data_IF_485710266443
#
_entry.id   IF_485710266443
#
_cell.length_a   1.000
_cell.length_b   1.000
_cell.length_c   1.000
_cell.angle_alpha   90.00
_cell.angle_beta   90.00
_cell.angle_gamma   90.00
#
_symmetry.space_group_name_H-M   'P 1'
#
loop_
_entity.id
_entity.type
_entity.pdbx_description
1 polymer ?
#
# COMPACT_ATOMS: atom_id res chain seq x y z
N UNK A 1 -3.61 1.36 16.43
CA UNK A 1 -4.78 1.66 15.71
C UNK A 1 -4.96 2.19 14.82
N UNK A 2 -5.91 1.76 13.70
CA UNK A 2 -5.39 2.53 12.18
C UNK A 2 -6.14 3.47 12.40
N UNK A 3 -5.42 4.40 12.17
CA UNK A 3 -5.69 6.06 11.66
C UNK A 3 -7.13 6.28 10.49
N UNK A 4 -8.40 6.72 10.12
CA UNK A 4 -9.24 6.62 9.43
C UNK A 4 -8.58 7.79 8.15
N UNK A 5 -8.03 7.42 7.51
CA UNK A 5 -7.58 8.64 6.64
C UNK A 5 -9.54 9.42 5.82
N UNK A 6 -8.98 10.18 5.31
CA UNK A 6 -10.26 10.37 4.22
C UNK A 6 -10.00 10.40 2.65
N UNK A 7 -10.79 10.16 2.02
CA UNK A 7 -10.48 10.24 0.50
C UNK A 7 -10.00 11.17 -0.24
N UNK A 8 -9.85 12.20 0.04
CA UNK A 8 -8.03 13.32 -0.04
C UNK A 8 -7.17 12.75 0.81
N UNK A 9 -6.79 12.20 1.72
CA UNK A 9 -5.86 12.00 2.74
C UNK A 9 -5.41 10.67 1.71
N UNK A 10 -6.40 9.43 1.07
CA UNK A 10 -5.90 8.66 0.63
C UNK A 10 -5.04 8.94 -0.03
N UNK A 11 -5.79 9.83 -1.10
CA UNK A 11 -5.09 9.95 -2.80
C UNK A 11 -3.83 10.39 -2.09
N UNK A 12 -3.24 11.57 -1.16
CA UNK A 12 -2.38 11.85 -1.33
C UNK A 12 -1.67 11.28 -0.86
N UNK A 13 -1.79 10.31 -0.24
CA UNK A 13 -0.90 9.31 0.82
C UNK A 13 -0.43 8.14 -0.40
N UNK A 14 -1.43 7.57 -1.64
CA UNK A 14 -0.92 6.93 -2.60
C UNK A 14 0.07 7.69 -3.87
N UNK A 15 -0.17 9.04 -4.05
CA UNK A 15 0.71 9.74 -4.97
C UNK A 15 1.70 10.03 -4.22
N UNK A 16 2.14 10.34 -2.84
CA UNK A 16 3.32 10.21 -2.44
C UNK A 16 4.02 8.99 -1.93
N UNK A 17 3.12 7.90 -1.89
CA UNK A 17 3.33 6.25 -2.11
C UNK A 17 4.54 6.42 -3.63
N UNK A 18 3.41 6.36 -4.33
CA UNK A 18 3.97 6.22 -5.60
C UNK A 18 5.35 7.00 -5.91
N UNK A 19 5.72 7.98 -6.05
CA UNK A 19 6.83 8.84 -6.21
C UNK A 19 8.09 8.44 -5.26
N UNK A 20 8.08 7.44 -4.01
CA UNK A 20 9.07 6.79 -3.28
C UNK A 20 9.34 5.10 -3.96
N UNK A 21 9.96 5.22 -5.00
CA UNK A 21 10.26 4.28 -5.69
C UNK A 21 10.60 2.88 -4.41
N UNK A 22 11.79 3.25 -3.63
CA UNK A 22 12.74 2.52 -2.64
C UNK A 22 11.09 2.10 -1.82
N UNK A 23 10.45 2.17 -1.55
CA UNK A 23 9.28 2.11 -0.73
C UNK A 23 8.04 0.65 -1.41
N UNK A 24 8.51 0.55 -2.59
CA UNK A 24 7.63 -0.43 -3.40
C UNK A 24 8.07 -1.55 -4.38
N UNK A 25 8.65 -0.69 -5.18
CA UNK A 25 10.04 -1.34 -6.53
C UNK A 25 10.99 -1.98 -5.70
N UNK A 26 10.34 -3.32 -5.32
CA UNK A 26 11.10 -4.11 -5.38
C UNK A 26 12.42 -4.85 -6.16
N UNK A 27 12.49 -4.00 -7.54
CA UNK A 27 13.71 -3.80 -8.75
C UNK A 27 14.42 -3.17 -8.29
N UNK A 28 14.67 -2.03 -7.69
CA UNK A 28 15.19 -1.10 -7.36
C UNK A 28 16.24 -0.96 -6.30
N UNK A 29 17.72 -1.13 -6.70
CA UNK A 29 18.43 -1.09 -5.68
C UNK A 29 18.38 -0.47 -4.03
N UNK A 30 17.69 0.80 -4.50
CA UNK A 30 17.23 1.54 -3.41
C UNK A 30 16.19 0.99 -1.93
N UNK A 31 15.52 -0.11 -2.83
CA UNK A 31 14.41 -1.20 -1.66
C UNK A 31 15.22 -2.17 -0.91
N UNK A 32 16.71 -2.09 -1.16
CA UNK A 32 17.30 -3.16 -0.43
C UNK A 32 18.12 -1.59 1.01
N UNK A 33 18.06 -0.51 0.16
CA UNK A 33 18.75 0.56 1.12
C UNK A 33 17.41 0.62 2.32
N UNK A 34 17.96 -0.15 3.51
CA UNK A 34 17.61 0.45 4.64
C UNK A 34 17.72 2.03 5.12
N UNK A 35 18.75 2.73 5.02
CA UNK A 35 18.39 4.35 5.05
C UNK A 35 17.93 5.21 4.14
N UNK A 36 17.81 4.88 3.17
CA UNK A 36 16.80 5.42 2.17
C UNK A 36 15.03 5.38 2.20
N UNK A 37 14.99 3.83 2.69
CA UNK A 37 13.89 3.53 3.21
C UNK A 37 13.00 4.38 4.14
N UNK A 38 14.04 4.23 5.73
CA UNK A 38 13.76 5.36 6.59
C UNK A 38 13.44 6.96 5.93
N UNK A 39 14.29 6.96 5.36
CA UNK A 39 14.32 8.85 4.80
C UNK A 39 12.86 8.75 4.17
N UNK A 40 12.46 7.96 3.09
CA UNK A 40 11.63 8.03 2.22
C UNK A 40 10.15 7.83 3.03
N UNK A 41 10.23 6.95 4.10
CA UNK A 41 9.44 6.51 5.10
C UNK A 41 8.72 8.01 5.93
N UNK A 42 10.21 8.68 6.59
CA UNK A 42 9.97 10.02 7.18
C UNK A 42 9.51 11.35 6.12
N UNK A 43 9.80 11.16 4.96
CA UNK A 43 9.13 12.19 4.16
C UNK A 43 7.73 12.54 3.22
N UNK A 44 6.89 10.73 3.38
CA UNK A 44 5.82 10.42 3.17
C UNK A 44 4.84 11.08 4.75
N UNK A 45 5.87 10.55 5.94
CA UNK A 45 5.01 10.70 6.84
C UNK A 45 4.92 12.33 7.40
N UNK A 46 6.02 13.46 6.31
CA UNK A 46 5.78 14.60 7.25
C UNK A 46 5.00 15.10 6.09
N UNK A 47 5.01 14.92 4.47
CA UNK A 47 4.30 14.54 3.74
C UNK A 47 2.86 14.59 3.80
N UNK A 48 2.32 14.18 4.74
CA UNK A 48 0.99 14.07 4.88
C UNK A 48 0.21 15.06 5.62
N UNK A 49 1.01 15.48 6.42
CA UNK A 49 0.94 17.38 6.64
C UNK A 49 -0.58 17.00 8.09
N UNK A 50 -0.62 15.72 8.73
CA UNK A 50 -1.46 15.15 9.30
C UNK A 50 -0.89 15.43 11.05
N UNK A 51 -1.60 16.00 11.92
CA UNK A 51 -1.26 16.23 13.61
C UNK A 51 -1.57 14.77 14.00
N UNK A 52 -0.24 13.99 14.36
CA UNK A 52 -0.21 12.80 15.26
C UNK A 52 0.10 12.11 14.80
N UNK A 53 0.16 12.10 13.13
CA UNK A 53 0.62 10.85 11.96
C UNK A 53 2.14 10.46 12.15
N UNK A 54 2.14 9.38 12.03
CA UNK A 54 3.51 8.84 12.27
C UNK A 54 3.82 8.13 11.76
N UNK A 55 4.98 7.62 11.46
CA UNK A 55 6.40 7.00 10.39
C UNK A 55 5.70 5.52 10.75
N UNK A 56 5.14 4.99 11.66
CA UNK A 56 4.37 3.98 11.71
C UNK A 56 3.00 3.55 11.32
N UNK A 57 2.10 4.50 11.26
CA UNK A 57 0.67 4.73 10.65
C UNK A 57 1.04 4.55 9.19
N UNK A 58 2.24 4.93 8.74
CA UNK A 58 2.86 4.90 7.14
C UNK A 58 3.04 3.48 6.81
N UNK A 59 3.91 3.15 8.23
CA UNK A 59 4.04 1.59 7.66
C UNK A 59 2.23 0.39 7.50
N UNK A 60 2.00 1.08 8.71
CA UNK A 60 0.57 0.28 8.94
C UNK A 60 -0.05 0.35 7.78
N UNK A 61 -0.46 1.64 7.25
CA UNK A 61 -1.13 1.93 5.90
C UNK A 61 -0.33 0.94 4.93
N UNK A 62 0.46 1.58 4.26
CA UNK A 62 1.50 0.57 3.09
C UNK A 62 1.20 -0.96 3.18
N UNK A 63 1.65 -1.28 4.57
CA UNK A 63 0.79 -3.00 4.39
C UNK A 63 -0.78 -3.08 4.53
N UNK A 64 -1.23 -2.60 4.95
CA UNK A 64 -2.84 -2.77 4.50
C UNK A 64 -2.72 -2.46 3.18
N UNK A 65 -2.47 -1.83 2.29
CA UNK A 65 -2.55 -2.03 0.75
C UNK A 65 -2.01 -3.02 -0.22
N UNK A 66 -0.90 -3.85 0.40
CA UNK A 66 -0.58 -4.55 0.12
C UNK A 66 -1.36 -5.55 0.24
N UNK A 67 -1.83 -6.35 1.36
CA UNK A 67 -2.73 -7.37 2.21
C UNK A 67 -4.12 -7.19 1.40
N UNK A 68 -4.58 -5.97 0.98
CA UNK A 68 -5.82 -6.11 0.25
C UNK A 68 -5.38 -6.47 -1.06
N UNK A 69 -4.58 -6.04 -1.60
CA UNK A 69 -4.04 -6.19 -2.87
C UNK A 69 -3.69 -7.84 -3.22
N UNK A 70 -3.03 -8.34 -2.27
CA UNK A 70 -2.34 -9.66 -2.20
C UNK A 70 -4.11 -10.77 -2.01
N UNK A 71 -4.70 -10.70 -1.22
CA UNK A 71 -6.14 -11.19 -0.78
C UNK A 71 -7.20 -10.69 -2.28
N UNK A 72 -7.15 -9.95 -2.87
CA UNK A 72 -8.23 -9.71 -4.42
C UNK A 72 -7.48 -10.08 -5.61
N UNK A 73 -5.58 -10.25 -5.60
CA UNK A 73 -5.14 -11.17 -6.31
C UNK A 73 -5.40 -12.87 -6.26
N UNK A 74 -5.66 -13.07 -4.92
CA UNK A 74 -5.59 -14.77 -4.36
C UNK A 74 -7.17 -14.56 -4.78
N UNK A 75 -8.29 -13.74 -4.38
CA UNK A 75 -9.45 -14.38 -5.08
C UNK A 75 -9.62 -15.03 -6.55
N UNK A 76 -9.26 -13.83 -7.39
CA UNK A 76 -8.62 -13.77 -9.21
C UNK A 76 -8.12 -14.74 -9.40
N UNK A 77 -6.64 -15.60 -8.96
CA UNK A 77 -6.02 -16.70 -9.05
C UNK A 77 -7.08 -18.10 -8.97
N UNK A 78 -7.77 -18.06 -7.60
CA UNK A 78 -8.85 -19.32 -7.42
C UNK A 78 -10.35 -18.99 -8.47
N UNK A 79 -10.98 -17.99 -8.54
CA UNK A 79 -11.49 -18.19 -9.52
C UNK A 79 -11.45 -18.24 -10.77
N UNK A 80 -9.91 -18.38 -11.17
CA UNK A 80 -9.31 -18.74 -12.40
C UNK A 80 -9.15 -20.07 -12.59
N UNK A 81 -8.87 -21.16 -11.62
CA UNK A 81 -8.62 -22.06 -11.63
C UNK A 81 -9.65 -23.28 -11.33
N UNK A 82 -10.88 -22.77 -11.08
CA UNK A 82 -12.35 -23.23 -10.44
C UNK A 82 -12.95 -23.88 -12.35
N UNK A 83 -12.50 -24.51 -12.97
CA UNK A 83 -12.82 -25.28 -14.37
C UNK A 83 -13.35 -26.41 -12.79
N UNK A 84 -14.62 -25.88 -12.74
CA UNK A 84 -15.70 -26.82 -12.56
C UNK A 84 -17.07 -26.15 -11.37
N UNK A 85 -17.63 -24.90 -11.51
CA UNK A 85 -18.79 -24.51 -11.58
C UNK A 85 -19.27 -23.08 -11.60
N UNK A 86 -19.58 -22.49 -12.21
CA UNK A 86 -19.47 -21.35 -12.56
C UNK A 86 -19.92 -20.07 -11.54
N UNK A 87 -19.10 -19.33 -10.82
CA UNK A 87 -19.00 -17.87 -10.63
C UNK A 87 -18.84 -16.95 -10.71
N UNK A 88 -19.12 -15.83 -11.60
CA UNK A 88 -18.50 -14.78 -11.92
C UNK A 88 -18.71 -14.19 -10.83
N UNK A 89 -17.30 -13.57 -10.43
CA UNK A 89 -16.60 -12.55 -9.40
C UNK A 89 -16.81 -10.98 -9.84
N UNK A 90 -18.24 -10.65 -9.23
CA UNK A 90 -18.06 -9.54 -9.65
C UNK A 90 -18.42 -8.26 -8.48
N UNK A 91 -17.00 -7.42 -8.38
CA UNK A 91 -16.64 -6.55 -7.16
C UNK A 91 -18.09 -5.35 -7.12
N UNK A 92 -18.06 -4.75 -6.01
CA UNK A 92 -18.89 -3.80 -5.17
C UNK A 92 -18.18 -3.16 -5.10
#
# INVERSE_FOLDING_TARGET
MVKKLSEDQILKFVSLYRENTCLWDISSEDYKNKPMRQSALQKLCIGMEIEGFTVEDVKNKIKSIRSTYYLELDKIKKSSTSDASGNVYQSK
#
